data_IF_272025294900
#
_entry.id   IF_272025294900
#
_cell.length_a   1.000
_cell.length_b   1.000
_cell.length_c   1.000
_cell.angle_alpha   90.00
_cell.angle_beta   90.00
_cell.angle_gamma   90.00
#
_symmetry.space_group_name_H-M   'P 1'
#
loop_
_entity.id
_entity.type
_entity.pdbx_description
1 polymer ?
#
# COMPACT_ATOMS: atom_id res chain seq x y z
N UNK A 1 -3.44 12.29 -14.86
CA UNK A 1 -2.98 11.33 -14.79
C UNK A 1 -3.16 9.96 -14.61
N UNK A 2 -3.74 8.97 -15.21
CA UNK A 2 -3.72 7.65 -14.86
C UNK A 2 -3.25 7.18 -14.54
N UNK A 3 -2.36 6.64 -13.20
CA UNK A 3 -1.44 5.40 -12.64
C UNK A 3 -2.25 4.40 -12.75
N UNK A 4 -1.20 3.26 -13.19
CA UNK A 4 -1.88 2.06 -12.92
C UNK A 4 -1.24 1.49 -11.57
N UNK A 5 -2.13 0.88 -10.55
CA UNK A 5 -2.11 0.42 -9.32
C UNK A 5 -2.06 -1.00 -9.65
N UNK A 6 -0.75 -1.18 -8.66
CA UNK A 6 -0.41 -3.16 -9.17
C UNK A 6 0.03 -3.49 -7.49
N UNK A 7 -0.29 -4.93 -7.54
CA UNK A 7 -0.05 -5.29 -6.02
C UNK A 7 1.66 -6.18 -6.24
N UNK A 8 2.40 -5.95 -5.27
CA UNK A 8 3.18 -6.88 -5.61
C UNK A 8 3.09 -8.12 -4.56
N UNK A 9 3.79 -9.45 -5.00
CA UNK A 9 3.49 -10.76 -4.14
C UNK A 9 2.07 -11.25 -4.16
N UNK A 10 1.89 -12.10 -2.93
CA UNK A 10 0.57 -12.89 -2.68
C UNK A 10 0.14 -11.73 -1.23
N UNK A 11 0.91 -10.80 -0.90
CA UNK A 11 0.84 -10.27 0.55
C UNK A 11 -0.69 -9.76 0.19
N UNK A 12 -0.82 -9.09 -0.70
CA UNK A 12 -2.21 -8.81 -1.16
C UNK A 12 -3.50 -9.61 -1.16
N UNK A 13 -3.61 -10.72 -1.53
CA UNK A 13 -4.32 -11.80 -1.14
C UNK A 13 -4.82 -12.03 0.32
N UNK A 14 -3.79 -12.29 0.73
CA UNK A 14 -3.41 -12.53 2.26
C UNK A 14 -3.88 -11.02 3.71
N UNK A 15 -4.23 -9.85 2.24
CA UNK A 15 -4.51 -8.64 3.73
C UNK A 15 -5.70 -8.86 2.93
N UNK A 16 -6.47 -8.97 2.35
CA UNK A 16 -7.55 -9.10 1.88
C UNK A 16 -8.49 -10.39 2.65
N UNK A 17 -7.70 -11.46 2.70
CA UNK A 17 -8.54 -12.41 3.44
C UNK A 17 -8.80 -12.01 4.89
N UNK A 18 -8.30 -11.20 5.32
CA UNK A 18 -8.72 -10.75 6.77
C UNK A 18 -9.68 -9.63 6.71
N UNK A 19 -9.86 -9.54 5.58
CA UNK A 19 -10.99 -7.86 5.53
C UNK A 19 -12.62 -8.54 5.18
N UNK A 20 -13.50 -8.44 5.93
CA UNK A 20 -15.56 -8.53 5.24
C UNK A 20 -15.27 -7.31 3.80
N UNK A 21 -16.50 -7.99 3.09
CA UNK A 21 -16.11 -7.36 2.25
C UNK A 21 -16.38 -5.89 1.77
N UNK A 22 -17.29 -5.48 2.84
CA UNK A 22 -17.63 -4.11 2.92
C UNK A 22 -16.40 -3.42 3.27
N UNK A 23 -15.26 -4.04 3.89
CA UNK A 23 -13.92 -3.55 3.79
C UNK A 23 -12.67 -3.63 2.79
N UNK A 24 -13.20 -4.65 2.06
CA UNK A 24 -12.43 -4.48 1.16
C UNK A 24 -12.75 -4.16 -0.08
N UNK A 25 -14.65 -3.70 -0.35
CA UNK A 25 -14.70 -2.60 -1.21
C UNK A 25 -14.53 -1.18 -0.85
N UNK A 26 -14.12 -1.07 0.78
CA UNK A 26 -13.72 0.30 0.83
C UNK A 26 -12.16 0.42 0.54
N UNK A 27 -11.36 -0.65 0.60
CA UNK A 27 -9.64 -0.46 0.29
C UNK A 27 -10.04 -0.52 -1.41
N UNK A 28 -10.45 -1.07 -2.08
CA UNK A 28 -10.70 -1.00 -3.63
C UNK A 28 -10.96 0.25 -4.41
N UNK A 29 -12.10 0.98 -3.33
CA UNK A 29 -11.91 2.04 -4.02
C UNK A 29 -11.04 3.05 -3.55
N UNK A 30 -10.53 3.08 -2.11
CA UNK A 30 -9.29 4.11 -1.94
C UNK A 30 -8.16 3.80 -2.62
N UNK A 31 -8.03 2.65 -3.17
CA UNK A 31 -6.50 1.78 -4.34
C UNK A 31 -6.87 2.80 -6.10
N UNK A 32 -8.71 2.57 -6.50
CA UNK A 32 -8.61 3.17 -7.01
C UNK A 32 -8.30 5.32 -7.58
N UNK A 33 -8.98 5.53 -6.11
CA UNK A 33 -8.69 7.18 -5.88
C UNK A 33 -7.08 7.15 -6.05
N UNK A 34 -6.19 6.57 -5.69
CA UNK A 34 -4.52 6.83 -5.60
C UNK A 34 -4.74 6.57 -7.06
N UNK A 35 -4.82 5.79 -8.30
CA UNK A 35 -4.76 5.33 -9.54
C UNK A 35 -5.17 6.88 -10.09
N UNK A 36 -6.40 7.39 -10.10
CA UNK A 36 -7.17 8.14 -10.63
C UNK A 36 -6.84 10.01 -10.40
N UNK A 37 -6.33 10.07 -9.13
CA UNK A 37 -6.33 11.33 -8.33
C UNK A 37 -5.05 11.95 -8.36
N UNK A 38 -4.79 13.43 -9.11
CA UNK A 38 -3.24 13.81 -9.26
C UNK A 38 -2.88 14.29 -8.18
N UNK A 39 -3.81 14.48 -6.65
CA UNK A 39 -3.73 14.89 -5.89
C UNK A 39 -4.34 14.60 -4.80
N UNK A 40 -4.14 13.20 -4.20
CA UNK A 40 -4.93 12.48 -2.49
C UNK A 40 -4.54 13.85 -1.59
N UNK A 41 -5.32 14.19 -0.97
CA UNK A 41 -5.17 14.83 0.23
C UNK A 41 -4.24 14.03 1.09
N UNK A 42 -3.51 14.87 1.55
CA UNK A 42 -2.32 14.73 2.93
C UNK A 42 -2.79 13.40 3.90
N UNK A 43 -3.87 13.69 4.20
CA UNK A 43 -4.41 13.01 5.22
C UNK A 43 -4.25 11.36 4.67
N UNK A 44 -4.58 11.27 3.81
CA UNK A 44 -4.40 9.40 3.38
C UNK A 44 -3.33 8.97 2.74
N UNK A 45 -2.21 9.97 2.56
CA UNK A 45 -0.98 9.88 2.48
C UNK A 45 0.03 10.41 3.11
N UNK A 46 1.09 9.56 3.58
CA UNK A 46 2.20 9.83 4.39
C UNK A 46 3.56 9.61 4.08
N UNK A 47 4.36 10.10 3.63
CA UNK A 47 5.64 9.88 3.37
C UNK A 47 6.20 9.36 4.74
N UNK A 48 7.21 7.91 4.60
CA UNK A 48 7.70 7.35 6.14
C UNK A 48 9.12 8.05 5.52
N UNK A 49 10.12 6.68 4.37
CA UNK A 49 11.23 7.33 4.27
C UNK A 49 11.28 6.18 2.94
N UNK A 50 12.87 6.66 2.24
CA UNK A 50 13.47 5.98 1.01
C UNK A 50 12.59 5.50 0.24
N UNK A 51 11.82 6.62 -0.01
CA UNK A 51 10.78 6.33 -1.15
C UNK A 51 9.69 5.69 -0.98
N UNK A 52 9.29 4.75 0.15
CA UNK A 52 8.04 4.21 0.71
C UNK A 52 7.21 5.86 1.26
N UNK A 53 6.03 4.89 1.06
CA UNK A 53 4.72 6.08 1.50
C UNK A 53 4.01 4.44 1.87
N UNK A 54 2.64 5.44 3.13
CA UNK A 54 1.94 4.94 3.59
C UNK A 54 -0.02 5.42 3.13
N UNK A 55 -0.61 4.38 2.65
CA UNK A 55 -1.48 4.66 2.32
C UNK A 55 -2.64 4.34 3.58
N UNK A 56 -3.56 6.11 4.39
CA UNK A 56 -4.23 5.43 5.45
C UNK A 56 -5.63 5.90 5.44
N UNK A 57 -6.17 4.18 5.35
CA UNK A 57 -7.87 4.11 5.34
C UNK A 57 -8.49 4.50 6.45
N UNK A 58 -9.63 4.79 6.85
CA UNK A 58 -10.45 4.31 7.87
C UNK A 58 -11.42 4.09 7.52
N UNK A 59 -11.87 2.89 8.01
CA UNK A 59 -13.83 2.56 7.89
C UNK A 59 -14.39 1.89 9.17
N UNK A 60 -15.40 2.49 9.83
CA UNK A 60 -16.53 1.99 11.06
C UNK A 60 -15.73 1.72 12.18
N UNK A 61 -14.85 2.76 12.58
CA UNK A 61 -14.01 2.46 13.64
C UNK A 61 -12.23 1.65 13.57
N UNK A 62 -12.12 1.18 12.18
CA UNK A 62 -11.07 0.19 11.82
C UNK A 62 -9.72 1.19 10.91
N UNK A 63 -8.88 1.09 11.23
CA UNK A 63 -7.98 1.55 10.98
C UNK A 63 -6.99 0.62 9.86
N UNK A 64 -6.99 0.83 8.41
CA UNK A 64 -5.77 0.22 7.73
C UNK A 64 -4.95 1.00 6.98
N UNK A 65 -3.43 0.79 7.29
CA UNK A 65 -2.26 1.05 6.67
C UNK A 65 -1.57 -0.09 5.56
N UNK A 66 -1.54 0.70 4.00
CA UNK A 66 -0.71 0.07 3.26
C UNK A 66 0.19 0.91 2.76
N UNK A 67 0.96 -0.21 2.27
CA UNK A 67 2.82 0.61 1.90
C UNK A 67 2.46 0.09 0.59
N UNK A 68 2.72 1.46 -0.20
CA UNK A 68 3.23 1.58 -1.30
C UNK A 68 4.38 2.56 -1.82
N UNK A 69 4.96 2.22 -3.10
CA UNK A 69 6.05 3.05 -3.85
C UNK A 69 5.80 3.55 -5.04
N UNK A 70 6.00 4.71 -5.58
CA UNK A 70 5.85 5.00 -6.75
C UNK A 70 7.02 4.88 -8.03
N UNK A 71 6.61 3.23 -8.82
CA UNK A 71 7.92 3.25 -10.24
C UNK A 71 7.34 3.47 -11.40
N UNK A 72 8.15 3.74 -12.33
CA UNK A 72 7.76 3.95 -13.77
C UNK A 72 6.38 4.37 -13.85
N UNK A 73 5.74 5.18 -13.42
CA UNK A 73 4.30 5.86 -13.39
C UNK A 73 3.27 5.00 -12.88
N UNK A 74 3.74 3.88 -12.35
CA UNK A 74 2.97 2.98 -11.05
C UNK A 74 2.83 3.33 -10.24
N UNK A 75 1.88 2.73 -9.37
CA UNK A 75 1.75 2.51 -8.13
C UNK A 75 2.02 0.99 -7.75
N UNK A 76 2.76 0.89 -7.33
CA UNK A 76 3.25 -0.53 -6.60
C UNK A 76 2.84 -0.74 -5.03
N UNK A 77 1.68 -1.45 -4.73
CA UNK A 77 1.36 -1.43 -3.58
C UNK A 77 1.64 -2.91 -2.76
N UNK A 78 2.72 -2.71 -1.74
CA UNK A 78 3.78 -3.84 -1.10
C UNK A 78 2.51 -4.25 0.44
N UNK A 79 1.58 -4.75 0.42
CA UNK A 79 0.63 -4.91 1.07
C UNK A 79 0.61 -5.49 2.12
N UNK A 80 1.95 -5.05 3.57
CA UNK A 80 1.90 -5.11 4.51
C UNK A 80 0.64 -4.33 5.84
N UNK A 81 -0.14 -5.01 5.07
CA UNK A 81 -1.77 -4.29 5.70
C UNK A 81 -1.81 -4.61 7.38
N UNK A 82 -2.01 -4.40 8.41
CA UNK A 82 -2.18 -4.69 9.76
C UNK A 82 -3.50 -4.22 10.32
N UNK A 83 -4.38 -5.11 10.82
CA UNK A 83 -5.31 -4.20 11.67
C UNK A 83 -4.93 -3.88 13.26
N UNK A 84 -4.95 -2.22 13.55
CA UNK A 84 -4.50 -1.53 14.34
C UNK A 84 -5.35 -1.07 15.11
N UNK A 85 -5.43 -1.56 16.53
CA UNK A 85 -5.96 -0.02 17.50
C UNK A 85 -5.22 0.85 18.01
N UNK A 86 -4.10 1.22 17.25
CA UNK A 86 -2.99 2.26 17.58
C UNK A 86 -3.07 2.86 16.26
N UNK A 87 -2.76 4.30 16.49
CA UNK A 87 -2.54 5.45 15.72
C UNK A 87 -1.13 5.40 15.02
N UNK A 88 -0.02 4.58 15.99
CA UNK A 88 1.60 4.93 15.19
C UNK A 88 1.86 3.74 14.06
N UNK A 89 2.13 3.69 13.31
CA UNK A 89 2.99 2.44 12.10
C UNK A 89 3.86 1.74 13.33
N UNK A 90 3.91 0.74 13.67
CA UNK A 90 5.23 0.05 14.21
C UNK A 90 6.71 0.15 13.09
N UNK A 91 7.92 0.44 13.42
CA UNK A 91 8.51 -0.10 13.28
C UNK A 91 9.18 -1.21 12.25
N UNK A 92 8.70 -2.05 13.36
CA UNK A 92 8.74 -3.45 12.63
C UNK A 92 8.02 -3.55 11.05
N UNK A 93 6.68 -3.18 10.86
CA UNK A 93 6.09 -3.03 9.40
C UNK A 93 6.43 -2.22 8.78
N UNK A 94 7.56 -1.19 8.78
CA UNK A 94 8.36 -0.10 7.92
C UNK A 94 9.05 -1.21 7.55
N UNK A 95 10.15 -1.95 8.32
CA UNK A 95 11.36 -2.61 7.97
C UNK A 95 10.83 -3.34 6.81
N UNK A 96 9.70 -4.06 7.65
CA UNK A 96 9.20 -5.28 6.36
C UNK A 96 9.05 -4.90 5.17
N UNK A 97 8.31 -3.88 4.89
CA UNK A 97 7.68 -2.45 3.37
C UNK A 97 9.01 -2.70 2.97
N UNK A 98 9.94 -2.02 3.54
CA UNK A 98 11.23 -2.07 2.88
C UNK A 98 12.12 -2.87 2.24
N UNK A 99 11.43 -4.46 3.24
CA UNK A 99 12.51 -5.67 2.96
C UNK A 99 11.67 -6.35 1.54
N UNK A 100 10.24 -5.58 1.30
CA UNK A 100 9.56 -6.69 0.15
C UNK A 100 9.54 -5.74 -0.78
N UNK A 101 10.07 -4.14 -0.86
CA UNK A 101 10.80 -3.02 -1.94
C UNK A 101 11.94 -3.59 -2.21
N UNK A 102 12.59 -3.93 -1.13
CA UNK A 102 14.17 -4.33 -2.14
C UNK A 102 13.82 -6.00 -2.80
N UNK A 103 12.92 -6.41 -2.32
CA UNK A 103 12.55 -7.87 -2.89
C UNK A 103 12.15 -7.57 -4.64
N UNK A 104 10.97 -6.34 -4.33
CA UNK A 104 10.48 -6.28 -5.90
C UNK A 104 11.38 -5.58 -7.02
N UNK A 105 12.63 -4.72 -6.44
CA UNK A 105 13.45 -4.17 -7.42
C UNK A 105 14.60 -5.15 -7.69
N UNK A 106 15.01 -6.62 -7.21
CA UNK A 106 15.79 -7.30 -7.74
C UNK A 106 14.78 -8.28 -8.57
N UNK A 107 13.71 -8.71 -7.88
CA UNK A 107 12.96 -9.07 -8.97
C UNK A 107 12.66 -8.32 -10.24
N UNK A 108 12.53 -7.33 -10.11
CA UNK A 108 12.27 -6.38 -11.38
C UNK A 108 13.73 -6.27 -12.22
N UNK A 109 14.83 -6.23 -11.68
CA UNK A 109 15.97 -6.10 -12.48
C UNK A 109 16.31 -7.39 -12.71
N UNK A 110 16.05 -8.68 -12.62
CA UNK A 110 16.13 -10.41 -12.93
C UNK A 110 15.51 -10.66 -14.16
N UNK A 111 14.42 -9.38 -14.55
CA UNK A 111 13.44 -9.52 -15.21
C UNK A 111 12.83 -8.61 -16.02
N UNK A 112 13.92 -7.29 -16.64
CA UNK A 112 13.83 -6.20 -17.12
C UNK A 112 14.97 -6.74 -18.29
N UNK A 113 14.40 -6.90 -19.61
CA UNK A 113 14.97 -7.26 -20.81
C UNK A 113 16.04 -6.19 -20.98
#
# INVERSE_FOLDING_TARGET
MRRKVIAYGQYYKDFLATLTEKEIQKVKYVLSLLGTEDRLPIKFIKVIRDGLYELRISYNGNIYRIFFIFDEGQIVVLFNGFHKKTQKTPSSEIDKALKIKEEYYEYKKQHAD
#
